data_IF_017732957753
#
_entry.id   IF_017732957753
#
_cell.length_a   1.000
_cell.length_b   1.000
_cell.length_c   1.000
_cell.angle_alpha   90.00
_cell.angle_beta   90.00
_cell.angle_gamma   90.00
#
_symmetry.space_group_name_H-M   'P 1'
#
loop_
_entity.id
_entity.type
_entity.pdbx_description
1 polymer ?
#
# COMPACT_ATOMS: atom_id res chain seq x y z
N UNK A 1 -7.49 3.46 7.58
CA UNK A 1 -8.30 4.36 7.28
C UNK A 1 -9.53 5.01 7.80
N UNK A 2 -9.58 6.32 7.32
CA UNK A 2 -10.95 6.92 8.19
C UNK A 2 -11.81 6.19 7.54
N UNK A 3 -13.12 5.99 8.20
CA UNK A 3 -14.37 5.37 7.81
C UNK A 3 -15.15 7.24 7.45
N UNK A 4 -15.91 6.94 5.79
CA UNK A 4 -16.32 7.91 5.63
C UNK A 4 -17.90 7.34 5.62
N UNK A 5 -17.74 6.81 5.26
CA UNK A 5 -19.55 5.88 4.79
C UNK A 5 -20.32 4.78 6.21
N UNK A 6 -20.86 5.76 7.11
CA UNK A 6 -21.74 4.67 8.26
C UNK A 6 -22.37 3.86 7.58
N UNK A 7 -22.86 2.86 8.49
CA UNK A 7 -23.90 1.85 8.24
C UNK A 7 -25.13 2.48 7.34
N UNK A 8 -25.56 3.74 8.44
CA UNK A 8 -26.42 4.36 7.98
C UNK A 8 -26.96 4.42 6.44
N UNK A 9 -25.85 5.39 6.19
CA UNK A 9 -25.39 5.64 5.02
C UNK A 9 -25.50 4.70 3.80
N UNK A 10 -25.22 3.19 4.29
CA UNK A 10 -24.98 1.84 3.48
C UNK A 10 -26.66 1.57 3.33
N UNK A 11 -27.42 1.67 4.52
CA UNK A 11 -28.76 1.25 4.12
C UNK A 11 -29.65 2.05 3.91
N UNK A 12 -29.09 2.97 3.31
CA UNK A 12 -30.22 4.07 2.72
C UNK A 12 -30.03 4.11 1.43
N UNK A 13 -28.94 3.29 0.60
CA UNK A 13 -29.04 2.47 -0.79
C UNK A 13 -30.25 1.79 -1.13
N UNK A 14 -30.51 1.78 -2.50
CA UNK A 14 -31.13 1.16 -3.21
C UNK A 14 -31.46 -0.37 -2.76
N UNK A 15 -32.08 -1.14 -2.37
CA UNK A 15 -31.84 -2.41 -2.17
C UNK A 15 -31.49 -3.17 -3.28
N UNK A 16 -29.71 -4.10 -3.50
CA UNK A 16 -29.66 -4.34 -4.43
C UNK A 16 -28.65 -4.06 -5.36
N UNK A 17 -28.25 -2.55 -4.60
CA UNK A 17 -27.07 -1.60 -5.39
C UNK A 17 -25.90 -2.30 -4.65
N UNK A 18 -24.31 -1.87 -5.49
CA UNK A 18 -23.39 -2.77 -5.27
C UNK A 18 -22.84 -1.55 -4.81
N UNK A 19 -21.94 -1.80 -3.69
CA UNK A 19 -20.63 -0.79 -3.14
C UNK A 19 -19.49 -1.47 -3.04
N UNK A 20 -18.60 -1.07 -3.94
CA UNK A 20 -16.97 -1.54 -4.10
C UNK A 20 -16.28 -0.55 -3.25
N UNK A 21 -15.72 -1.09 -2.38
CA UNK A 21 -14.42 -0.78 -1.20
C UNK A 21 -13.07 -1.11 -1.57
N UNK A 22 -12.23 0.12 -2.22
CA UNK A 22 -11.10 0.03 -2.74
C UNK A 22 -10.27 0.43 -1.89
N UNK A 23 -10.60 0.64 -0.71
CA UNK A 23 -9.62 0.99 0.52
C UNK A 23 -9.65 -0.04 1.67
N UNK A 24 -10.07 -1.28 1.21
CA UNK A 24 -10.08 -2.07 2.27
C UNK A 24 -8.53 -2.92 2.38
N UNK A 25 -7.38 -2.63 1.30
CA UNK A 25 -6.30 -3.13 1.52
C UNK A 25 -5.60 -2.23 2.77
N UNK A 26 -6.36 -1.27 2.98
CA UNK A 26 -5.85 -0.26 4.74
C UNK A 26 -6.92 -0.56 5.75
N UNK A 27 -7.86 -1.21 5.38
CA UNK A 27 -9.17 -1.55 6.72
C UNK A 27 -10.60 -0.68 6.32
N UNK A 28 -10.64 -0.43 4.69
CA UNK A 28 -12.06 -0.19 4.57
C UNK A 28 -12.09 1.41 4.81
N UNK A 29 -13.24 1.68 3.99
CA UNK A 29 -13.89 3.26 4.08
C UNK A 29 -15.40 3.80 4.46
N UNK A 30 -15.95 1.96 4.63
CA UNK A 30 -17.34 2.09 5.18
C UNK A 30 -17.04 1.09 6.41
N UNK A 31 -18.27 1.09 7.36
CA UNK A 31 -18.07 0.74 8.87
C UNK A 31 -18.92 -0.73 8.14
N UNK A 32 -19.75 -1.10 7.28
CA UNK A 32 -20.21 -2.04 6.58
C UNK A 32 -19.15 -2.87 6.14
N UNK A 33 -17.84 -2.67 5.77
CA UNK A 33 -16.64 -2.78 5.16
C UNK A 33 -15.80 -4.13 5.73
N UNK A 34 -15.87 -5.29 5.29
CA UNK A 34 -14.87 -6.35 5.56
C UNK A 34 -14.36 -6.96 4.74
N UNK A 35 -12.95 -7.31 4.75
CA UNK A 35 -12.15 -7.77 3.63
C UNK A 35 -13.19 -9.39 3.18
N UNK A 36 -12.90 -9.60 2.39
CA UNK A 36 -13.83 -11.01 1.06
C UNK A 36 -12.38 -11.87 0.25
N UNK A 37 -12.19 -12.71 0.20
CA UNK A 37 -11.56 -13.36 -1.07
C UNK A 37 -11.90 -13.57 -2.19
N UNK A 38 -10.87 -13.75 -2.98
CA UNK A 38 -10.60 -13.95 -4.44
C UNK A 38 -12.15 -15.62 -4.87
N UNK A 39 -12.30 -16.20 -3.88
CA UNK A 39 -12.90 -17.17 -4.05
C UNK A 39 -14.26 -17.15 -3.75
N UNK A 40 -14.31 -15.81 -2.98
CA UNK A 40 -15.81 -15.64 -2.17
C UNK A 40 -15.45 -14.04 -1.97
N UNK A 41 -16.04 -13.30 -2.95
CA UNK A 41 -15.79 -12.03 -3.77
C UNK A 41 -16.75 -11.27 -3.13
N UNK A 42 -17.76 -11.75 -2.62
CA UNK A 42 -18.99 -10.60 -2.42
C UNK A 42 -19.82 -10.98 -1.06
N UNK A 43 -20.34 -10.05 -0.35
CA UNK A 43 -21.40 -10.49 0.38
C UNK A 43 -22.80 -9.46 0.52
N UNK A 44 -23.94 -9.40 1.33
CA UNK A 44 -24.92 -8.52 0.97
C UNK A 44 -25.13 -8.34 2.79
N UNK A 45 -24.98 -6.71 2.88
CA UNK A 45 -25.41 -6.30 4.25
C UNK A 45 -26.48 -5.13 4.17
N UNK A 46 -26.58 -4.76 4.80
CA UNK A 46 -27.81 -3.73 4.68
C UNK A 46 -28.96 -3.54 3.33
N UNK A 47 -28.99 -4.91 2.89
CA UNK A 47 -29.21 -5.02 1.26
C UNK A 47 -28.25 -4.85 0.05
N UNK A 48 -27.50 -4.19 0.43
CA UNK A 48 -26.35 -4.06 -0.41
C UNK A 48 -25.27 -5.03 -0.48
N UNK A 49 -24.49 -5.51 -1.54
CA UNK A 49 -24.17 -6.50 -2.08
C UNK A 49 -22.62 -5.48 -2.20
N UNK A 50 -21.66 -5.87 -1.19
CA UNK A 50 -20.28 -5.47 -1.01
C UNK A 50 -19.40 -6.69 -1.65
N UNK A 51 -18.31 -5.31 -2.90
CA UNK A 51 -17.36 -5.98 -3.18
C UNK A 51 -15.78 -5.47 -2.41
N UNK A 52 -15.33 -6.48 -1.48
CA UNK A 52 -14.04 -5.87 -0.57
C UNK A 52 -12.97 -6.39 -0.68
N UNK A 53 -12.64 -6.58 -1.97
CA UNK A 53 -11.17 -7.87 -2.33
C UNK A 53 -10.41 -6.96 -2.30
N UNK A 54 -9.40 -7.61 -1.14
CA UNK A 54 -7.94 -6.77 -1.23
C UNK A 54 -7.10 -7.46 -2.20
N UNK A 55 -6.10 -6.68 -2.70
CA UNK A 55 -4.93 -7.05 -4.03
C UNK A 55 -5.63 -7.69 -5.13
N UNK A 56 -6.71 -6.55 -5.28
CA UNK A 56 -7.40 -6.82 -7.06
C UNK A 56 -6.77 -6.65 -7.46
N UNK A 57 -5.50 -6.08 -7.95
CA UNK A 57 -4.80 -6.04 -8.96
C UNK A 57 -4.07 -7.37 -9.55
N UNK A 58 -4.12 -8.38 -8.70
CA UNK A 58 -3.53 -10.23 -8.67
C UNK A 58 -4.54 -10.68 -9.79
N UNK A 59 -5.78 -10.20 -9.72
CA UNK A 59 -6.89 -10.98 -10.92
C UNK A 59 -6.04 -10.20 -12.10
N UNK A 60 -5.52 -9.69 -12.69
CA UNK A 60 -5.49 -8.73 -13.83
C UNK A 60 -3.85 -8.78 -13.61
N UNK A 61 -2.84 -9.76 -13.17
CA UNK A 61 -1.57 -10.42 -12.97
C UNK A 61 -0.29 -9.68 -13.95
N UNK A 62 -0.82 -10.02 -15.36
CA UNK A 62 -0.58 -9.65 -16.57
C UNK A 62 -0.38 -7.81 -16.59
N UNK A 63 -1.19 -7.33 -16.56
CA UNK A 63 -1.19 -5.90 -16.48
C UNK A 63 -0.27 -5.19 -15.68
N UNK A 64 -0.98 -5.61 -14.60
CA UNK A 64 -0.53 -5.38 -13.35
C UNK A 64 0.95 -5.20 -13.21
N UNK A 65 1.30 -6.49 -13.69
CA UNK A 65 3.09 -6.73 -13.55
C UNK A 65 3.97 -5.73 -14.35
N UNK A 66 3.04 -5.32 -15.62
CA UNK A 66 3.68 -4.03 -16.50
C UNK A 66 3.25 -3.04 -15.98
N UNK A 67 2.31 -2.56 -15.23
CA UNK A 67 2.28 -1.37 -14.64
C UNK A 67 3.34 -0.90 -13.61
N UNK A 68 3.10 -1.98 -12.88
CA UNK A 68 4.63 -2.25 -11.76
C UNK A 68 5.82 -1.89 -11.72
N UNK A 69 6.14 -2.76 -13.07
CA UNK A 69 7.35 -2.77 -13.36
C UNK A 69 8.22 -1.35 -14.16
N UNK A 70 6.99 -1.74 -15.04
CA UNK A 70 7.43 0.08 -15.97
C UNK A 70 7.75 1.08 -14.78
N UNK A 71 6.58 1.42 -13.85
CA UNK A 71 7.12 2.14 -12.43
C UNK A 71 8.32 1.79 -11.98
N UNK A 72 8.64 0.52 -11.77
CA UNK A 72 9.91 0.88 -10.57
C UNK A 72 10.90 0.60 -11.23
N UNK A 73 11.17 0.08 -12.88
CA UNK A 73 12.22 0.31 -13.37
C UNK A 73 13.77 1.10 -13.45
N UNK A 74 13.00 2.57 -13.38
CA UNK A 74 14.03 3.17 -13.15
C UNK A 74 14.86 3.53 -12.03
N UNK A 75 14.64 3.17 -11.28
CA UNK A 75 14.81 3.24 -9.66
C UNK A 75 15.79 1.78 -9.68
N UNK A 76 15.37 0.76 -10.23
CA UNK A 76 16.00 -0.51 -10.39
C UNK A 76 17.28 -0.39 -11.03
N UNK A 77 17.17 0.32 -12.15
CA UNK A 77 18.70 0.36 -13.27
C UNK A 77 19.42 1.47 -12.42
N UNK A 78 18.95 2.41 -11.70
CA UNK A 78 19.55 3.21 -11.43
C UNK A 78 20.17 2.83 -10.05
N UNK A 79 19.79 1.88 -9.61
CA UNK A 79 20.50 1.26 -8.18
C UNK A 79 21.54 0.14 -8.51
N UNK A 80 21.45 -0.54 -9.97
CA UNK A 80 22.12 -1.48 -10.30
C UNK A 80 23.10 -1.19 -11.26
N UNK A 81 23.38 -0.09 -11.99
CA UNK A 81 24.27 0.99 -12.19
C UNK A 81 25.67 1.33 -11.55
N UNK A 82 24.91 2.40 -10.07
CA UNK A 82 25.85 2.96 -9.02
C UNK A 82 25.79 2.61 -7.74
N UNK A 83 25.53 1.22 -7.45
CA UNK A 83 24.91 0.63 -6.23
C UNK A 83 24.14 1.46 -5.26
N UNK A 84 23.41 1.07 -4.28
CA UNK A 84 22.58 1.74 -3.25
C UNK A 84 22.99 3.10 -2.47
N UNK A 85 24.34 3.45 -2.10
CA UNK A 85 24.15 4.34 -1.51
C UNK A 85 24.46 5.70 -2.44
N UNK A 86 25.56 5.44 -3.74
CA UNK A 86 25.32 6.71 -4.71
C UNK A 86 23.92 7.10 -5.52
N UNK A 87 22.56 5.49 -5.30
CA UNK A 87 21.27 5.60 -5.83
C UNK A 87 20.45 6.29 -4.79
N UNK A 88 20.60 6.30 -3.72
CA UNK A 88 20.00 6.86 -2.80
C UNK A 88 20.64 8.60 -2.68
N UNK A 89 21.54 8.95 -2.76
CA UNK A 89 22.28 10.22 -2.76
C UNK A 89 21.65 11.24 -4.21
N UNK A 90 21.53 10.26 -5.59
CA UNK A 90 21.11 10.54 -6.36
C UNK A 90 19.41 10.52 -6.92
N UNK A 91 18.81 10.11 -6.49
CA UNK A 91 17.49 10.09 -6.06
C UNK A 91 16.95 9.83 -4.77
N UNK A 92 16.14 11.45 -4.30
CA UNK A 92 15.63 10.80 -2.84
C UNK A 92 14.46 10.58 -2.88
N UNK A 93 13.64 10.38 -3.99
CA UNK A 93 12.37 9.82 -4.17
C UNK A 93 12.58 7.81 -3.65
N UNK A 94 13.71 7.83 -4.18
CA UNK A 94 14.32 6.11 -3.56
C UNK A 94 14.70 6.20 -2.52
N UNK A 95 15.19 6.85 -1.88
CA UNK A 95 15.73 7.37 -0.43
C UNK A 95 15.07 7.05 0.44
N UNK A 96 13.72 8.22 0.06
CA UNK A 96 12.72 8.15 0.77
C UNK A 96 11.93 6.58 1.49
N UNK A 97 11.67 6.28 0.24
CA UNK A 97 11.27 4.32 0.34
C UNK A 97 12.33 3.37 0.89
N UNK A 98 13.32 3.81 1.21
CA UNK A 98 14.11 2.72 2.12
C UNK A 98 13.75 2.59 3.96
N UNK A 99 13.22 1.57 3.90
CA UNK A 99 12.53 1.34 5.35
C UNK A 99 13.97 0.61 6.18
N UNK A 100 14.56 -0.25 5.82
CA UNK A 100 15.74 -1.07 6.82
C UNK A 100 17.12 -0.54 5.66
N UNK A 101 18.38 -0.49 6.20
CA UNK A 101 19.54 -0.67 5.45
C UNK A 101 20.64 -0.97 6.44
N UNK A 102 21.22 -1.85 6.04
CA UNK A 102 22.35 -2.47 6.61
C UNK A 102 21.91 -3.22 8.09
N UNK A 103 20.39 -3.67 8.13
CA UNK A 103 20.15 -3.88 9.50
C UNK A 103 19.64 -3.38 10.86
N UNK A 104 19.70 -1.61 10.21
CA UNK A 104 19.59 -0.38 10.69
C UNK A 104 18.06 0.21 10.14
N UNK A 105 17.12 0.43 11.16
CA UNK A 105 15.99 1.04 10.86
C UNK A 105 15.85 2.33 10.25
N UNK A 106 15.26 3.17 9.07
CA UNK A 106 15.95 4.05 8.57
C UNK A 106 14.77 4.59 8.60
N UNK A 107 13.65 4.34 7.93
CA UNK A 107 12.29 5.60 8.10
C UNK A 107 11.59 5.91 9.12
N UNK A 108 11.38 6.88 9.62
CA UNK A 108 10.63 7.78 10.39
C UNK A 108 9.31 7.09 10.84
N UNK A 109 8.33 6.79 9.30
CA UNK A 109 7.16 6.42 9.84
C UNK A 109 7.02 4.94 9.64
N UNK A 110 8.00 3.87 10.03
CA UNK A 110 7.89 2.69 10.11
C UNK A 110 8.34 2.55 11.35
N UNK A 111 9.20 3.68 11.76
CA UNK A 111 10.10 3.65 13.52
C UNK A 111 8.90 3.44 14.06
N UNK A 112 8.35 5.30 13.92
CA UNK A 112 6.88 5.46 15.13
C UNK A 112 6.11 4.27 14.32
N UNK A 113 5.81 3.75 13.57
CA UNK A 113 4.48 2.90 13.40
C UNK A 113 5.15 1.74 14.06
N UNK A 114 6.34 1.28 14.71
CA UNK A 114 6.49 0.08 15.64
C UNK A 114 7.22 0.53 16.65
N UNK A 115 6.80 1.81 17.19
CA UNK A 115 7.30 1.98 18.27
C UNK A 115 9.24 2.21 18.63
N UNK A 116 9.78 2.09 17.32
CA UNK A 116 11.09 2.17 17.56
C UNK A 116 11.32 4.11 17.05
N UNK A 117 13.14 3.95 17.70
CA UNK A 117 13.63 5.23 17.01
C UNK A 117 14.42 4.67 15.85
N UNK A 118 14.70 5.59 14.84
CA UNK A 118 15.31 5.57 13.47
C UNK A 118 16.79 5.68 14.17
N UNK A 119 17.76 5.13 13.11
CA UNK A 119 19.10 4.11 13.37
C UNK A 119 19.96 5.19 12.18
N UNK A 120 20.12 6.58 12.59
CA UNK A 120 20.53 7.64 11.57
C UNK A 120 21.57 7.24 10.97
N UNK A 121 22.75 6.45 11.67
CA UNK A 121 24.20 6.19 11.28
C UNK A 121 24.34 5.45 9.94
N UNK A 122 23.50 4.38 9.30
CA UNK A 122 22.96 3.82 8.39
C UNK A 122 23.37 4.38 7.17
N UNK A 123 22.71 6.14 6.57
CA UNK A 123 22.87 6.53 5.97
C UNK A 123 23.69 7.37 5.24
N UNK A 124 24.59 7.74 6.25
CA UNK A 124 25.23 8.66 6.55
C UNK A 124 27.04 8.84 6.08
N UNK A 125 26.93 6.65 5.84
CA UNK A 125 28.50 5.83 6.01
C UNK A 125 29.16 6.24 4.99
N UNK A 126 28.87 6.36 4.03
CA UNK A 126 29.36 7.09 2.55
C UNK A 126 29.42 8.08 1.71
N UNK A 127 30.59 8.71 2.72
CA UNK A 127 31.48 10.12 1.97
C UNK A 127 30.31 10.79 1.27
N UNK A 128 31.05 12.29 2.31
CA UNK A 128 30.64 13.45 2.01
C UNK A 128 31.65 14.13 1.28
#
# INVERSE_FOLDING_TARGET
TPILITREMIGSMRPGSVFIDYAIDSGGSAETSRPTTLRDQTYVTEGVIHYCVPNVTALVARTASYALTNAALPYLLGAAECGLPKAFNCNLSLMRGVNLYQGKLVNPDMAATLGREVEKDALTGGTL
#
